data_IF_470915669842
#
_entry.id   IF_470915669842
#
_cell.length_a   1.000
_cell.length_b   1.000
_cell.length_c   1.000
_cell.angle_alpha   90.00
_cell.angle_beta   90.00
_cell.angle_gamma   90.00
#
_symmetry.space_group_name_H-M   'P 1'
#
loop_
_entity.id
_entity.type
_entity.pdbx_description
1 polymer ?
#
# COMPACT_ATOMS: atom_id res chain seq x y z
N UNK A 1 3.99 37.43 -7.11
CA UNK A 1 3.19 36.59 -6.46
C UNK A 1 3.56 35.22 -7.34
N UNK A 2 4.00 34.07 -6.38
CA UNK A 2 4.40 33.07 -6.22
C UNK A 2 3.35 32.30 -7.46
N UNK A 3 3.96 30.97 -8.49
CA UNK A 3 2.89 30.40 -8.73
C UNK A 3 4.36 29.53 -9.15
N UNK A 4 4.50 28.16 -8.56
CA UNK A 4 5.42 27.57 -9.07
C UNK A 4 4.18 26.47 -9.22
N UNK A 5 4.07 26.22 -10.90
CA UNK A 5 3.02 25.28 -11.31
C UNK A 5 4.25 24.39 -11.32
N UNK A 6 4.65 23.32 -10.39
CA UNK A 6 5.25 21.77 -10.29
C UNK A 6 4.43 20.87 -10.70
N UNK A 7 4.43 21.20 -12.27
CA UNK A 7 4.14 19.57 -12.93
C UNK A 7 2.77 18.92 -12.10
N UNK A 8 1.77 19.08 -12.45
CA UNK A 8 0.56 18.60 -12.27
C UNK A 8 0.90 17.51 -13.51
N UNK A 9 1.61 16.51 -13.08
CA UNK A 9 1.22 14.67 -13.16
C UNK A 9 -0.14 14.71 -13.17
N UNK A 10 -0.60 15.02 -14.35
CA UNK A 10 -2.35 14.14 -14.41
C UNK A 10 -1.71 12.77 -14.42
N UNK A 11 -2.00 12.15 -13.24
CA UNK A 11 -1.89 10.64 -12.87
C UNK A 11 -3.27 10.27 -13.22
N UNK A 12 -3.49 9.51 -14.19
CA UNK A 12 -4.71 8.84 -14.94
C UNK A 12 -5.32 7.98 -14.08
N UNK A 13 -6.27 8.39 -13.58
CA UNK A 13 -7.41 7.58 -12.70
C UNK A 13 -8.06 6.81 -13.42
N UNK A 14 -8.73 5.59 -13.04
CA UNK A 14 -7.77 4.05 -12.04
C UNK A 14 -6.46 3.85 -12.65
N UNK A 15 -5.84 3.95 -11.57
CA UNK A 15 -4.22 3.26 -11.92
C UNK A 15 -4.18 2.28 -11.12
N UNK A 16 -3.35 1.38 -11.48
CA UNK A 16 -2.79 -0.22 -10.61
C UNK A 16 -1.47 0.89 -10.12
N UNK A 17 -1.36 0.74 -9.08
CA UNK A 17 -0.22 0.61 -8.12
C UNK A 17 0.12 -0.31 -7.23
N UNK A 18 0.91 -0.71 -7.30
CA UNK A 18 1.81 -2.14 -6.77
C UNK A 18 2.60 -1.22 -5.52
N UNK A 19 1.70 -1.73 -4.33
CA UNK A 19 2.74 -1.21 -2.91
C UNK A 19 3.12 -1.82 -2.58
N UNK A 20 4.19 -1.78 -2.40
CA UNK A 20 5.34 -3.17 -1.63
C UNK A 20 5.11 -2.67 -0.44
N UNK A 21 5.29 -3.61 0.59
CA UNK A 21 4.83 -3.17 1.95
C UNK A 21 6.14 -4.40 2.52
N UNK A 22 6.98 -4.11 3.81
CA UNK A 22 7.87 -5.16 4.33
C UNK A 22 7.44 -5.31 5.55
N UNK A 23 7.48 -6.07 6.11
CA UNK A 23 6.84 -6.08 8.20
C UNK A 23 7.51 -7.69 8.25
N UNK A 24 6.82 -7.56 9.68
CA UNK A 24 6.98 -9.24 10.61
C UNK A 24 6.51 -9.99 9.62
N UNK A 25 7.34 -10.94 9.87
CA UNK A 25 6.51 -12.79 8.97
C UNK A 25 5.39 -13.22 9.79
N UNK A 26 4.07 -12.76 9.72
CA UNK A 26 3.26 -12.81 10.29
C UNK A 26 2.22 -13.15 9.33
N UNK A 27 1.06 -13.89 9.25
CA UNK A 27 -0.12 -14.11 8.33
C UNK A 27 -1.44 -12.68 9.02
N UNK A 28 -0.59 -12.26 9.99
CA UNK A 28 -1.82 -11.22 11.11
C UNK A 28 -1.59 -9.58 10.37
N UNK A 29 0.40 -9.30 9.35
CA UNK A 29 0.18 -8.69 8.73
C UNK A 29 -0.71 -8.24 7.14
N UNK A 30 -0.85 -9.41 6.92
CA UNK A 30 -1.60 -9.11 5.58
C UNK A 30 -2.88 -9.07 5.77
N UNK A 31 -3.21 -9.58 6.87
CA UNK A 31 -4.99 -9.75 7.15
C UNK A 31 -5.05 -8.10 7.47
N UNK A 32 -3.83 -7.59 8.39
CA UNK A 32 -4.44 -6.11 8.85
C UNK A 32 -4.17 -4.88 7.48
N UNK A 33 -3.06 -5.55 6.89
CA UNK A 33 -2.83 -4.68 5.53
C UNK A 33 -4.29 -4.57 4.51
N UNK A 34 -4.97 -5.45 4.52
CA UNK A 34 -5.88 -5.77 4.09
C UNK A 34 -7.20 -4.79 4.29
N UNK A 35 -7.14 -5.54 5.72
CA UNK A 35 -8.41 -4.39 6.45
C UNK A 35 -7.92 -3.12 6.08
N UNK A 36 -6.98 -2.64 6.00
CA UNK A 36 -6.86 -0.93 6.06
C UNK A 36 -6.91 -0.86 4.22
N UNK A 37 -6.55 -1.62 3.51
CA UNK A 37 -6.61 -0.97 1.94
C UNK A 37 -8.31 -1.52 1.69
N UNK A 38 -9.27 -2.28 2.00
CA UNK A 38 -10.61 -2.39 1.78
C UNK A 38 -11.31 -1.34 2.59
N UNK A 39 -10.92 -0.83 3.55
CA UNK A 39 -11.25 0.71 3.57
C UNK A 39 -11.55 1.53 2.62
N UNK A 40 -10.17 1.78 2.00
CA UNK A 40 -10.23 2.97 0.81
C UNK A 40 -10.56 2.25 -0.34
N UNK A 41 -10.33 0.77 -0.49
CA UNK A 41 -11.09 0.35 -1.70
C UNK A 41 -11.53 -1.35 -1.29
N UNK A 42 -12.67 -1.00 -1.67
CA UNK A 42 -13.71 -1.81 -1.28
C UNK A 42 -13.68 -3.28 -2.18
N UNK A 43 -13.29 -2.91 -3.49
CA UNK A 43 -13.01 -4.49 -4.27
C UNK A 43 -11.89 -4.73 -4.42
N UNK A 44 -10.86 -4.17 -3.52
CA UNK A 44 -9.64 -4.98 -2.99
C UNK A 44 -9.62 -6.42 -2.41
N UNK A 45 -9.17 -7.16 -3.03
CA UNK A 45 -9.26 -8.66 -2.55
C UNK A 45 -7.90 -9.10 -1.83
N UNK A 46 -7.41 -9.83 -1.32
CA UNK A 46 -6.93 -10.78 -0.63
C UNK A 46 -5.72 -11.59 -1.64
N UNK A 47 -6.50 -11.91 -2.77
CA UNK A 47 -5.66 -12.49 -3.96
C UNK A 47 -4.77 -11.63 -4.39
N UNK A 48 -4.96 -10.21 -4.52
CA UNK A 48 -4.11 -9.47 -5.14
C UNK A 48 -3.10 -9.38 -3.88
N UNK A 49 -2.77 -9.67 -3.09
CA UNK A 49 -1.73 -9.60 -1.88
C UNK A 49 -1.05 -10.45 -2.15
N UNK A 50 0.28 -10.38 -2.51
CA UNK A 50 1.73 -11.49 -2.64
C UNK A 50 2.57 -11.32 -1.46
N UNK A 51 2.21 -12.34 -0.19
CA UNK A 51 3.78 -12.43 0.42
C UNK A 51 4.86 -13.35 -0.28
N UNK A 52 5.93 -12.91 0.13
CA UNK A 52 7.35 -13.59 -0.16
C UNK A 52 7.62 -13.60 1.39
N UNK A 53 8.31 -14.58 1.99
CA UNK A 53 8.98 -14.74 3.12
C UNK A 53 10.35 -14.32 2.70
N UNK A 54 11.40 -13.90 3.64
CA UNK A 54 12.31 -13.34 3.49
C UNK A 54 13.12 -14.93 3.60
N UNK A 55 14.67 -14.80 3.27
CA UNK A 55 15.39 -16.16 3.65
C UNK A 55 15.71 -16.52 5.04
N UNK A 56 15.04 -15.24 5.83
CA UNK A 56 15.54 -15.50 7.12
C UNK A 56 14.41 -15.48 8.03
N UNK A 57 13.27 -15.90 7.70
CA UNK A 57 12.18 -15.92 7.85
C UNK A 57 11.40 -15.08 9.81
N UNK A 58 11.81 -13.67 9.55
CA UNK A 58 11.94 -12.90 10.46
C UNK A 58 11.02 -11.59 9.62
N UNK A 59 11.13 -11.43 8.79
CA UNK A 59 10.29 -10.49 8.22
C UNK A 59 9.82 -11.27 6.33
N UNK A 60 8.53 -10.77 6.21
CA UNK A 60 7.92 -10.79 4.95
C UNK A 60 7.63 -9.56 4.05
N UNK A 61 7.90 -9.29 2.76
CA UNK A 61 7.24 -8.80 1.69
C UNK A 61 6.19 -9.03 1.35
N UNK A 62 4.92 -8.02 0.98
CA UNK A 62 4.03 -8.23 0.95
C UNK A 62 3.72 -7.28 -0.28
N UNK A 63 3.17 -8.21 -1.32
CA UNK A 63 3.02 -6.95 -2.71
C UNK A 63 1.58 -6.62 -3.03
N UNK A 64 1.26 -5.86 -2.62
CA UNK A 64 -0.61 -5.66 -2.89
C UNK A 64 -0.65 -4.51 -4.48
N UNK A 65 -1.48 -4.79 -5.27
CA UNK A 65 -2.01 -4.14 -5.93
C UNK A 65 -3.32 -3.41 -5.83
N UNK A 66 -3.03 -1.93 -5.82
CA UNK A 66 -4.01 -1.08 -5.46
C UNK A 66 -4.65 -0.81 -6.35
N UNK A 67 -6.15 -0.21 -6.50
CA UNK A 67 -6.75 0.37 -8.11
C UNK A 67 -6.88 1.84 -6.87
N UNK A 68 -5.67 2.73 -7.27
CA UNK A 68 -5.58 4.48 -6.93
C UNK A 68 -6.91 4.84 -7.95
N UNK A 69 -7.74 5.93 -7.66
CA UNK A 69 -8.07 5.98 -7.88
C UNK A 69 -8.37 7.96 -8.10
N UNK A 70 -7.08 8.31 -6.81
CA UNK A 70 -6.52 9.39 -6.15
C UNK A 70 -5.24 9.60 -5.44
N UNK A 71 -5.02 10.65 -6.21
CA UNK A 71 -3.45 11.08 -5.09
C UNK A 71 -3.66 10.54 -3.47
N UNK A 72 -4.92 11.52 -3.03
CA UNK A 72 -5.11 11.54 -1.36
C UNK A 72 -5.44 10.28 -1.41
N UNK A 73 -6.36 9.47 -1.98
CA UNK A 73 -6.17 8.03 -1.62
C UNK A 73 -4.99 7.12 -1.33
N UNK A 74 -4.09 7.21 -2.58
CA UNK A 74 -3.04 6.60 -2.18
C UNK A 74 -2.41 7.09 -1.00
N UNK A 75 -2.18 8.15 -0.49
CA UNK A 75 -1.43 8.29 0.49
C UNK A 75 -2.31 8.74 1.59
N UNK A 76 -3.22 8.82 1.91
CA UNK A 76 -4.33 8.07 3.28
C UNK A 76 -3.58 6.58 3.10
N UNK A 77 -3.88 5.79 2.26
CA UNK A 77 -3.52 4.30 2.52
C UNK A 77 -1.86 3.52 2.40
N UNK A 78 -0.73 4.83 2.12
CA UNK A 78 0.33 4.98 2.39
C UNK A 78 0.57 5.33 4.15
N UNK A 79 0.07 6.45 4.27
CA UNK A 79 -0.44 6.72 5.98
C UNK A 79 -0.47 5.72 6.56
N UNK A 80 -1.97 4.90 6.41
CA UNK A 80 -2.57 4.04 7.69
C UNK A 80 -1.53 2.60 7.56
N UNK A 81 -1.07 2.29 6.66
CA UNK A 81 0.02 1.20 6.34
C UNK A 81 0.97 1.67 7.40
N UNK A 82 2.09 2.89 7.43
CA UNK A 82 2.81 3.16 7.99
C UNK A 82 2.39 3.51 9.44
N UNK A 83 1.28 3.62 9.53
CA UNK A 83 0.45 4.09 11.46
C UNK A 83 0.74 2.67 11.59
N UNK A 84 0.59 1.60 11.26
CA UNK A 84 0.57 0.17 11.39
C UNK A 84 2.12 -0.32 12.55
N UNK A 85 1.88 -0.83 13.57
CA UNK A 85 2.99 -1.31 14.35
C UNK A 85 3.65 -2.54 13.52
N UNK A 86 3.08 -3.07 13.16
CA UNK A 86 3.48 -4.43 11.74
C UNK A 86 4.48 -3.96 10.38
N UNK A 87 4.09 -2.73 10.21
CA UNK A 87 4.75 -2.73 9.14
C UNK A 87 6.23 -1.72 9.58
N UNK A 88 7.24 -2.32 8.99
CA UNK A 88 8.45 -1.67 8.91
C UNK A 88 8.86 -0.56 7.78
N UNK A 89 8.02 -0.64 6.49
CA UNK A 89 8.18 0.17 5.76
C UNK A 89 7.50 -0.32 4.23
N UNK A 90 7.10 1.15 3.69
CA UNK A 90 5.90 0.97 2.61
C UNK A 90 6.63 1.47 1.39
N UNK A 91 7.02 1.13 0.35
CA UNK A 91 6.88 1.79 -1.37
C UNK A 91 6.36 1.69 -2.38
#
# INVERSE_FOLDING_TARGET
MDTFSRSEAKIDFPSDFPIKVVGAANDRLAQTIHDIVVQHDPAFSMDAIRSNQSSGGKYQSLTLGVRATSREQLDAIYNDLKSCELVLWAL
#
